data_IF_212040215761
#
_entry.id   IF_212040215761
#
_cell.length_a   1.000
_cell.length_b   1.000
_cell.length_c   1.000
_cell.angle_alpha   90.00
_cell.angle_beta   90.00
_cell.angle_gamma   90.00
#
_symmetry.space_group_name_H-M   'P 1'
#
loop_
_entity.id
_entity.type
_entity.pdbx_description
1 polymer ?
#
# COMPACT_ATOMS: atom_id res chain seq x y z
N UNK A 1 16.60 -7.08 3.44
CA UNK A 1 16.33 -5.57 4.33
C UNK A 1 15.39 -4.93 3.92
N UNK A 2 14.69 -4.25 4.65
CA UNK A 2 13.14 -3.54 4.47
C UNK A 2 13.32 -2.24 3.24
N UNK A 3 14.89 -2.18 2.94
CA UNK A 3 15.01 -1.08 1.20
C UNK A 3 14.99 -2.10 0.33
N UNK A 4 15.28 -3.21 0.48
CA UNK A 4 15.08 -3.86 -0.60
C UNK A 4 13.67 -4.49 -1.05
N UNK A 5 13.05 -4.61 -0.55
CA UNK A 5 11.43 -4.82 -0.87
C UNK A 5 10.42 -3.35 -1.04
N UNK A 6 10.94 -2.55 -0.53
CA UNK A 6 10.49 -0.64 -0.76
C UNK A 6 11.08 -1.14 -2.71
N UNK A 7 12.34 -1.15 -2.52
CA UNK A 7 12.97 -1.16 -4.14
C UNK A 7 12.14 -1.72 -5.04
N UNK A 8 11.72 -2.97 -4.64
CA UNK A 8 11.34 -4.06 -5.40
C UNK A 8 9.35 -3.39 -5.70
N UNK A 9 8.90 -2.94 -5.01
CA UNK A 9 7.57 -1.98 -4.73
C UNK A 9 7.85 -0.95 -5.55
N UNK A 10 8.71 -0.15 -5.47
CA UNK A 10 8.92 1.21 -6.68
C UNK A 10 9.21 0.39 -8.13
N UNK A 11 9.52 -0.59 -8.62
CA UNK A 11 9.78 -1.16 -9.69
C UNK A 11 8.58 -1.54 -10.32
N UNK A 12 7.53 -2.29 -9.53
CA UNK A 12 6.40 -3.27 -9.64
C UNK A 12 5.77 -1.92 -10.17
N UNK A 13 5.54 -0.62 -9.50
CA UNK A 13 4.91 0.56 -9.69
C UNK A 13 5.56 1.26 -10.83
N UNK A 14 6.72 1.25 -11.49
CA UNK A 14 7.32 2.13 -12.08
C UNK A 14 6.74 0.78 -13.48
N UNK A 15 7.07 -0.42 -13.71
CA UNK A 15 6.01 -1.22 -14.22
C UNK A 15 4.56 -1.40 -14.70
N UNK A 16 3.67 -0.79 -13.47
CA UNK A 16 2.48 -0.78 -13.70
C UNK A 16 2.14 0.15 -14.31
N UNK A 17 2.61 1.42 -14.02
CA UNK A 17 2.27 2.75 -14.54
C UNK A 17 2.00 2.99 -16.37
N UNK A 18 2.88 2.52 -17.37
CA UNK A 18 2.42 2.11 -19.01
C UNK A 18 1.30 1.37 -18.78
N UNK A 19 0.72 0.49 -18.06
CA UNK A 19 -0.19 -0.36 -18.41
C UNK A 19 -1.51 0.34 -17.11
N UNK A 20 -1.70 1.34 -16.73
CA UNK A 20 -2.26 2.10 -16.44
C UNK A 20 -2.92 1.41 -14.91
N UNK A 21 -2.04 0.84 -14.48
CA UNK A 21 -2.46 0.31 -13.53
C UNK A 21 -2.18 0.73 -12.01
N UNK A 22 -1.62 1.99 -12.10
CA UNK A 22 -1.34 2.84 -11.26
C UNK A 22 -1.45 4.09 -11.50
N UNK A 23 -1.65 5.30 -10.95
CA UNK A 23 -1.22 7.04 -11.43
C UNK A 23 0.15 7.32 -11.57
N UNK A 24 -0.06 7.98 -12.89
CA UNK A 24 0.96 8.84 -13.64
C UNK A 24 1.57 9.57 -12.71
N UNK A 25 3.20 9.77 -12.20
CA UNK A 25 4.05 10.43 -11.45
C UNK A 25 5.42 9.62 -11.15
N UNK A 26 6.04 10.11 -9.97
CA UNK A 26 7.13 9.33 -8.81
C UNK A 26 6.54 8.23 -8.54
N UNK A 27 6.75 7.05 -9.49
CA UNK A 27 6.53 5.62 -9.22
C UNK A 27 7.18 5.57 -7.15
N UNK A 28 8.57 6.35 -7.10
CA UNK A 28 8.96 6.27 -5.16
C UNK A 28 8.07 6.79 -4.58
N UNK A 29 6.76 7.97 -5.06
CA UNK A 29 5.58 8.37 -4.14
C UNK A 29 4.59 7.69 -3.90
N UNK A 30 4.18 6.89 -4.72
CA UNK A 30 2.94 6.13 -4.94
C UNK A 30 3.35 4.52 -4.17
N UNK A 31 4.66 4.12 -4.48
CA UNK A 31 5.18 2.88 -3.76
C UNK A 31 5.06 3.38 -2.11
N UNK A 32 5.85 4.76 -1.61
CA UNK A 32 6.00 5.15 -0.32
C UNK A 32 4.12 5.42 -0.02
N UNK A 33 2.98 5.53 -0.58
CA UNK A 33 2.00 5.85 -0.29
C UNK A 33 1.28 4.12 0.44
N UNK A 34 1.42 3.09 -0.99
CA UNK A 34 1.38 2.10 -0.56
C UNK A 34 2.09 1.41 0.66
N UNK A 35 3.59 1.46 0.14
CA UNK A 35 4.23 0.53 1.39
C UNK A 35 3.30 0.98 3.23
N UNK A 36 3.45 2.66 3.32
CA UNK A 36 3.25 3.04 4.64
C UNK A 36 1.57 2.53 5.56
N UNK A 37 0.73 2.24 4.27
CA UNK A 37 -0.68 2.30 4.63
C UNK A 37 -0.42 0.72 4.68
N UNK A 38 -0.23 0.00 3.94
CA UNK A 38 -0.26 -1.51 4.38
C UNK A 38 0.41 -1.57 5.44
N UNK A 39 1.90 -1.39 5.75
CA UNK A 39 3.09 -1.10 7.24
C UNK A 39 2.47 -0.69 8.32
N UNK A 40 1.81 0.12 8.46
CA UNK A 40 0.96 0.74 9.30
C UNK A 40 -0.11 0.12 10.18
N UNK A 41 -1.08 -0.43 9.24
CA UNK A 41 -2.02 -1.46 9.11
C UNK A 41 -1.42 -2.66 10.28
N UNK A 42 -0.41 -3.66 9.71
CA UNK A 42 0.06 -4.60 9.60
C UNK A 42 0.86 -3.85 11.36
N UNK A 43 1.76 -2.77 11.16
CA UNK A 43 1.96 -2.97 12.78
C UNK A 43 0.86 -2.24 13.57
N UNK A 44 0.02 -2.40 13.36
CA UNK A 44 -1.03 -1.85 14.54
C UNK A 44 -1.39 -3.43 14.80
N UNK A 45 -2.05 -4.26 13.68
CA UNK A 45 -2.12 -6.11 13.68
C UNK A 45 -1.29 -5.98 15.05
N UNK A 46 0.00 -6.40 14.96
CA UNK A 46 1.07 -7.12 15.16
C UNK A 46 1.04 -6.50 16.86
N UNK A 47 1.21 -5.33 17.34
CA UNK A 47 0.69 -4.89 18.72
C UNK A 47 -0.92 -5.20 19.22
N UNK A 48 -1.30 -6.23 18.82
CA UNK A 48 -2.85 -5.96 19.32
C UNK A 48 -3.73 -4.42 19.21
N UNK A 49 -3.24 -3.59 18.46
CA UNK A 49 -3.67 -2.42 18.62
C UNK A 49 -5.18 -2.97 17.31
N UNK A 50 -5.97 -3.35 17.70
CA UNK A 50 -6.86 -3.82 16.58
C UNK A 50 -8.35 -3.03 16.81
N UNK A 51 -8.73 -2.39 15.17
CA UNK A 51 -9.20 -1.54 15.14
C UNK A 51 -11.29 -2.23 15.12
N UNK A 52 -10.90 -3.47 14.90
CA UNK A 52 -11.61 -4.24 14.35
C UNK A 52 -11.89 -5.65 15.35
N UNK A 53 -13.18 -6.43 15.06
CA UNK A 53 -13.25 -7.78 15.45
C UNK A 53 -12.94 -8.77 14.22
N UNK A 54 -12.57 -8.11 13.21
CA UNK A 54 -12.77 -8.37 11.95
C UNK A 54 -11.75 -7.79 11.26
N UNK A 55 -10.25 -8.85 11.19
CA UNK A 55 -9.26 -8.02 10.80
C UNK A 55 -8.75 -8.30 9.19
N UNK A 56 -9.29 -8.98 8.46
CA UNK A 56 -9.85 -9.50 7.12
C UNK A 56 -10.19 -8.52 5.88
N UNK A 57 -11.61 -8.12 6.80
CA UNK A 57 -12.97 -7.73 6.57
C UNK A 57 -12.97 -6.06 6.34
N UNK A 58 -11.49 -5.77 7.47
CA UNK A 58 -10.88 -4.37 7.80
C UNK A 58 -10.01 -4.01 6.52
N UNK A 59 -8.61 -4.92 6.67
CA UNK A 59 -7.78 -4.82 5.58
C UNK A 59 -8.44 -4.99 3.95
N UNK A 60 -9.42 -5.64 3.82
CA UNK A 60 -10.10 -5.81 2.16
C UNK A 60 -10.47 -3.88 1.86
N UNK A 61 -11.12 -3.61 3.08
CA UNK A 61 -11.83 -1.89 3.12
C UNK A 61 -10.92 -0.92 3.08
N UNK A 62 -9.57 -1.30 4.20
CA UNK A 62 -8.02 -0.34 3.61
C UNK A 62 -7.34 -0.17 2.35
N UNK A 63 -7.23 -1.40 1.58
CA UNK A 63 -7.33 -2.04 0.48
C UNK A 63 -8.20 -1.61 -1.05
N UNK A 64 -9.47 -0.81 -0.57
CA UNK A 64 -10.06 -0.48 -1.46
C UNK A 64 -10.08 1.44 -1.05
N UNK A 65 -9.78 1.78 0.20
CA UNK A 65 -9.33 3.62 0.37
C UNK A 65 -8.52 3.69 -0.38
N UNK A 66 -7.35 2.77 -0.21
CA UNK A 66 -6.16 2.96 -1.04
C UNK A 66 -6.17 3.04 -2.31
N UNK A 67 -6.76 1.73 -2.86
CA UNK A 67 -7.12 2.39 -4.63
C UNK A 67 -7.70 3.36 -4.88
N UNK A 68 -8.74 4.00 -3.81
CA UNK A 68 -9.10 4.85 -4.70
C UNK A 68 -8.37 6.31 -4.71
N UNK A 69 -7.46 7.02 -3.28
CA UNK A 69 -6.85 7.62 -2.70
C UNK A 69 -5.43 7.32 -3.87
N UNK A 70 -5.19 6.55 -4.60
CA UNK A 70 -4.36 6.49 -5.99
C UNK A 70 -4.76 6.65 -7.42
N UNK A 71 -6.23 6.58 -7.10
CA UNK A 71 -7.14 7.50 -8.56
C UNK A 71 -7.71 8.74 -8.53
N UNK A 72 -6.44 9.84 -7.44
CA UNK A 72 -7.22 11.04 -7.60
C UNK A 72 -6.21 12.23 -7.54
#
# INVERSE_FOLDING_TARGET
>A
MAAGAFQELVSHVEWGQPLELFPTGKATNVARTIWSTCHCYISLELFNINFSNKPDETYARLLIGLRNSLAT
#
